data_IF_384886124396
#
_entry.id   IF_384886124396
#
_cell.length_a   1.000
_cell.length_b   1.000
_cell.length_c   1.000
_cell.angle_alpha   90.00
_cell.angle_beta   90.00
_cell.angle_gamma   90.00
#
_symmetry.space_group_name_H-M   'P 1'
#
loop_
_entity.id
_entity.type
_entity.pdbx_description
1 polymer ?
#
# COMPACT_ATOMS: atom_id res chain seq x y z
N UNK A 1 -0.50 0.79 22.78
CA UNK A 1 0.12 0.77 21.45
C UNK A 1 -0.92 0.14 20.68
N UNK A 2 -1.64 0.92 19.98
CA UNK A 2 -3.05 0.30 18.94
C UNK A 2 -2.81 -0.38 18.46
N UNK A 3 -1.92 -1.46 18.01
CA UNK A 3 -1.75 -2.84 17.43
C UNK A 3 -0.89 -4.17 18.27
N UNK A 4 -1.18 -3.77 19.13
CA UNK A 4 -0.46 -4.60 20.29
C UNK A 4 -0.90 -5.92 19.67
N UNK A 5 0.40 -6.69 19.76
CA UNK A 5 -0.06 -7.94 19.94
C UNK A 5 -0.50 -8.82 18.34
N UNK A 6 -0.73 -7.61 17.35
CA UNK A 6 -1.23 -7.80 15.78
C UNK A 6 0.09 -8.66 15.16
N UNK A 7 -0.43 -9.26 13.74
CA UNK A 7 0.22 -9.54 12.95
C UNK A 7 -0.22 -8.69 12.04
N UNK A 8 1.07 -8.32 10.78
CA UNK A 8 0.75 -7.05 9.82
C UNK A 8 1.33 -7.34 8.67
N UNK A 9 0.69 -8.04 7.11
CA UNK A 9 1.34 -8.20 6.18
C UNK A 9 1.51 -6.55 5.90
N UNK A 10 2.41 -6.33 4.51
CA UNK A 10 2.87 -5.22 3.75
C UNK A 10 3.50 -5.87 2.82
N UNK A 11 2.61 -5.65 1.64
CA UNK A 11 3.30 -5.54 0.17
C UNK A 11 3.81 -4.53 -0.29
N UNK A 12 5.08 -4.55 -0.80
CA UNK A 12 6.20 -3.87 -1.17
C UNK A 12 6.35 -3.10 -0.60
N UNK A 13 6.64 -3.20 1.03
CA UNK A 13 7.15 -2.87 2.10
C UNK A 13 8.68 -2.27 2.53
N UNK A 14 9.53 -2.84 1.37
CA UNK A 14 10.79 -2.96 1.53
C UNK A 14 11.26 -1.07 0.98
N UNK A 15 10.51 -0.15 0.71
CA UNK A 15 10.72 1.38 -0.14
C UNK A 15 9.39 2.15 0.21
N UNK A 16 9.43 3.04 -0.11
CA UNK A 16 8.56 4.34 -0.05
C UNK A 16 7.44 4.56 0.82
N UNK A 17 6.43 4.32 0.50
CA UNK A 17 4.81 4.50 1.05
C UNK A 17 4.89 3.20 2.28
N UNK A 18 5.28 1.89 1.28
CA UNK A 18 5.16 0.33 1.84
C UNK A 18 6.02 0.63 3.06
N UNK A 19 7.49 0.92 3.23
CA UNK A 19 8.20 1.03 4.07
C UNK A 19 8.10 2.40 5.19
N UNK A 20 7.43 3.23 5.26
CA UNK A 20 6.38 4.09 6.21
C UNK A 20 5.31 3.04 6.36
N UNK A 21 4.68 2.68 6.07
CA UNK A 21 3.13 2.02 6.66
C UNK A 21 4.39 0.75 7.36
N UNK A 22 5.43 0.12 7.00
CA UNK A 22 6.07 -1.39 8.00
C UNK A 22 6.53 -0.69 9.12
N UNK A 23 7.26 0.64 8.95
CA UNK A 23 7.51 1.03 10.22
C UNK A 23 6.34 1.80 10.97
N UNK A 24 5.48 2.38 10.83
CA UNK A 24 4.06 2.92 11.66
C UNK A 24 3.70 1.92 12.13
N UNK A 25 3.11 0.71 11.23
CA UNK A 25 2.66 -0.55 12.05
C UNK A 25 3.55 -1.00 13.10
N UNK A 26 4.49 -1.26 13.02
CA UNK A 26 5.62 -1.89 13.99
C UNK A 26 5.78 -0.30 15.10
N UNK A 27 6.03 0.44 15.00
CA UNK A 27 5.88 1.79 15.87
C UNK A 27 4.38 1.65 17.18
N UNK A 28 3.66 1.19 16.13
CA UNK A 28 2.12 0.96 16.63
C UNK A 28 1.64 -0.34 17.53
N UNK A 29 3.25 -1.21 17.64
CA UNK A 29 3.17 -2.29 18.28
C UNK A 29 2.68 -3.81 17.84
N UNK A 30 2.89 -3.94 16.52
CA UNK A 30 2.45 -5.00 15.66
C UNK A 30 3.84 -5.65 15.33
N UNK A 31 3.88 -6.82 14.93
CA UNK A 31 4.81 -7.59 14.00
C UNK A 31 4.45 -7.31 12.70
N UNK A 32 5.34 -7.52 11.60
CA UNK A 32 5.34 -7.42 10.50
C UNK A 32 5.51 -8.74 9.57
N UNK A 33 5.25 -8.49 8.24
CA UNK A 33 5.51 -9.79 7.21
C UNK A 33 5.51 -8.65 6.09
N UNK A 34 6.50 -8.53 6.09
CA UNK A 34 7.23 -7.53 4.56
C UNK A 34 7.45 -8.36 3.36
N UNK A 35 6.44 -7.84 2.28
CA UNK A 35 6.70 -8.51 0.82
C UNK A 35 7.07 -7.86 0.41
N UNK A 36 8.31 -7.51 -0.49
CA UNK A 36 9.29 -7.38 -1.70
C UNK A 36 9.29 -7.70 -3.00
N UNK A 37 9.87 -7.70 -3.67
CA UNK A 37 10.52 -7.94 -5.02
C UNK A 37 11.93 -7.15 -6.12
N UNK A 38 12.50 -7.82 -5.27
CA UNK A 38 13.99 -7.56 -5.55
C UNK A 38 14.61 -6.95 -7.34
N UNK A 39 14.02 -7.95 -7.97
CA UNK A 39 14.72 -7.56 -9.49
C UNK A 39 13.51 -5.79 -9.37
N UNK A 40 12.59 -5.47 -9.21
CA UNK A 40 11.86 -4.15 -9.11
C UNK A 40 12.50 -2.97 -8.12
N UNK A 41 13.22 -3.48 -6.90
CA UNK A 41 13.93 -2.61 -6.49
C UNK A 41 15.74 -2.32 -7.22
N UNK A 42 16.09 -3.57 -7.45
CA UNK A 42 17.16 -3.08 -8.05
C UNK A 42 17.38 -2.49 -9.70
N UNK A 43 15.87 -2.71 -10.33
CA UNK A 43 15.97 -1.32 -11.14
C UNK A 43 15.91 0.00 -11.10
N UNK A 44 15.41 0.26 -9.75
CA UNK A 44 15.00 1.37 -8.89
C UNK A 44 16.76 1.87 -8.25
N UNK A 45 17.61 1.01 -7.76
CA UNK A 45 18.75 1.27 -7.65
C UNK A 45 18.81 1.13 -6.10
N UNK A 46 17.54 0.34 -5.82
CA UNK A 46 17.49 0.47 -4.24
C UNK A 46 17.71 -1.18 -3.38
N UNK A 47 19.07 -1.38 -3.21
CA UNK A 47 19.48 -3.00 -3.31
C UNK A 47 19.60 -2.89 -1.54
N UNK A 48 19.38 -2.18 -0.62
CA UNK A 48 19.66 -2.40 0.89
C UNK A 48 17.87 -1.74 1.33
N UNK A 49 17.03 -1.35 0.58
CA UNK A 49 16.13 -1.29 1.67
C UNK A 49 15.46 -2.27 2.18
N UNK A 50 15.27 -3.42 2.13
CA UNK A 50 14.60 -4.29 3.33
C UNK A 50 15.20 -4.33 4.50
N UNK A 51 16.43 -4.30 4.30
CA UNK A 51 17.64 -4.57 5.37
C UNK A 51 17.37 -3.14 6.24
N UNK A 52 17.35 -2.33 5.65
CA UNK A 52 17.30 -1.22 6.62
C UNK A 52 15.74 -0.73 7.12
N UNK A 53 14.35 -1.48 6.44
CA UNK A 53 13.44 -1.64 7.47
C UNK A 53 13.40 -2.49 8.20
N UNK A 54 13.53 -3.68 8.31
CA UNK A 54 14.27 -4.85 9.20
C UNK A 54 14.59 -4.11 10.58
N UNK A 55 15.98 -3.63 10.40
CA UNK A 55 16.65 -3.22 11.26
C UNK A 55 15.50 -1.81 12.02
N UNK A 56 14.87 -0.87 11.37
CA UNK A 56 14.22 0.11 11.99
C UNK A 56 12.78 -0.75 12.99
N UNK A 57 12.32 -2.10 12.99
CA UNK A 57 11.56 -2.48 12.95
C UNK A 57 11.99 -3.60 14.42
N UNK A 58 13.16 -4.13 14.28
CA UNK A 58 13.63 -4.54 15.49
C UNK A 58 13.97 -3.56 16.45
N UNK A 59 14.65 -2.31 16.15
CA UNK A 59 15.15 -1.26 17.21
C UNK A 59 13.37 -0.61 17.81
N UNK A 60 12.77 -0.80 17.02
CA UNK A 60 11.24 -0.50 17.58
C UNK A 60 11.04 -1.43 18.93
N UNK A 61 11.44 -2.56 18.92
CA UNK A 61 11.17 -3.94 19.66
C UNK A 61 9.93 -5.15 19.38
N UNK A 62 9.87 -5.00 17.80
CA UNK A 62 9.13 -5.85 17.57
C UNK A 62 10.05 -6.67 16.14
N UNK A 63 9.38 -7.64 15.92
CA UNK A 63 9.38 -8.46 14.98
C UNK A 63 8.85 -8.22 13.34
N UNK A 64 10.15 -9.09 12.50
CA UNK A 64 9.51 -8.66 11.32
C UNK A 64 10.42 -9.64 10.62
N UNK A 65 9.44 -10.06 9.53
CA UNK A 65 10.06 -11.31 8.24
C UNK A 65 9.90 -11.08 6.93
N UNK A 66 10.69 -11.23 6.25
CA UNK A 66 10.94 -10.18 5.20
C UNK A 66 10.60 -11.48 3.85
N UNK A 67 9.74 -11.80 2.94
CA UNK A 67 9.12 -12.60 1.96
C UNK A 67 9.35 -11.80 0.47
N UNK A 68 9.94 -12.58 -0.82
CA UNK A 68 10.41 -12.04 -1.81
C UNK A 68 9.49 -12.81 -2.83
N UNK A 69 8.74 -12.32 -3.41
CA UNK A 69 7.75 -12.67 -4.76
C UNK A 69 7.03 -11.43 -5.19
N UNK A 70 6.98 -11.74 -6.25
CA UNK A 70 5.84 -10.55 -7.28
C UNK A 70 4.44 -10.53 -6.80
N UNK A 71 4.13 -9.88 -6.77
CA UNK A 71 2.42 -9.90 -6.51
C UNK A 71 1.72 -10.35 -7.24
N UNK A 72 2.04 -10.18 -8.32
CA UNK A 72 1.62 -10.55 -9.97
C UNK A 72 1.48 -11.75 -10.32
N UNK A 73 2.38 -13.01 -9.40
CA UNK A 73 2.20 -13.68 -9.52
C UNK A 73 1.24 -14.76 -8.65
N UNK A 74 0.69 -15.76 -8.75
CA UNK A 74 -0.77 -16.35 -8.41
C UNK A 74 -0.59 -17.06 -6.94
N UNK A 75 0.44 -17.53 -7.11
CA UNK A 75 1.43 -18.43 -5.62
C UNK A 75 1.30 -17.33 -4.30
N UNK A 76 1.73 -16.22 -4.71
CA UNK A 76 2.38 -15.10 -4.06
C UNK A 76 1.74 -14.77 -3.03
N UNK A 77 0.62 -14.91 -2.89
CA UNK A 77 -0.24 -13.96 -2.21
C UNK A 77 -0.31 -14.97 -0.92
N UNK A 78 -0.45 -16.04 -1.21
CA UNK A 78 -0.46 -17.60 -0.56
C UNK A 78 0.39 -17.95 0.47
N UNK A 79 1.80 -17.45 -0.34
CA UNK A 79 2.95 -18.00 0.12
C UNK A 79 3.15 -16.66 1.45
N UNK A 80 3.02 -15.93 1.28
CA UNK A 80 3.08 -14.77 2.26
C UNK A 80 2.35 -15.02 3.79
N UNK A 81 0.97 -15.34 3.28
CA UNK A 81 -0.18 -15.63 4.17
C UNK A 81 0.64 -16.83 4.90
N UNK A 82 1.00 -17.81 4.43
CA UNK A 82 1.79 -19.26 5.37
C UNK A 82 3.04 -18.68 5.95
N UNK A 83 3.21 -18.02 5.53
CA UNK A 83 4.62 -17.54 6.50
C UNK A 83 4.26 -16.53 7.61
N UNK A 84 3.38 -15.59 7.41
CA UNK A 84 2.64 -14.79 8.93
C UNK A 84 2.01 -15.89 9.44
N UNK A 85 1.69 -16.98 9.21
CA UNK A 85 0.59 -17.90 9.79
C UNK A 85 1.95 -18.98 10.47
N UNK A 86 2.94 -19.12 9.90
CA UNK A 86 4.30 -19.94 10.80
C UNK A 86 4.91 -19.47 11.32
N UNK A 87 5.66 -18.12 11.12
CA UNK A 87 6.32 -17.14 12.55
C UNK A 87 5.15 -16.38 13.07
N UNK A 88 3.88 -15.95 13.05
CA UNK A 88 3.52 -15.28 13.65
C UNK A 88 1.84 -15.54 14.25
N UNK A 89 1.57 -17.27 14.08
CA UNK A 89 0.49 -17.94 14.19
C UNK A 89 -1.22 -17.22 13.88
N UNK A 90 -0.92 -16.38 12.74
CA UNK A 90 -2.36 -15.73 12.26
C UNK A 90 -1.70 -14.50 11.73
N UNK A 91 -2.63 -13.81 10.61
CA UNK A 91 -3.12 -12.47 9.77
C UNK A 91 -4.62 -11.96 10.77
N UNK A 92 -3.67 -10.55 11.41
CA UNK A 92 -4.61 -9.91 11.70
C UNK A 92 -5.57 -8.32 10.45
N UNK A 93 -3.71 -7.85 9.97
CA UNK A 93 -4.34 -6.82 9.15
C UNK A 93 -3.29 -7.26 7.66
N UNK A 94 -3.98 -6.95 6.90
CA UNK A 94 -2.90 -6.71 5.58
C UNK A 94 -3.42 -5.23 5.17
N UNK A 95 -1.93 -5.02 4.67
CA UNK A 95 -1.75 -3.55 4.07
C UNK A 95 -1.15 -3.83 2.37
N UNK A 96 -2.68 -4.07 1.59
CA UNK A 96 -1.96 -4.40 0.00
C UNK A 96 -1.38 -3.08 -0.63
N UNK A 97 -0.32 -2.63 -0.53
CA UNK A 97 0.42 -1.63 -0.96
C UNK A 97 0.88 -1.76 -2.02
N UNK A 98 1.88 -2.50 -2.63
CA UNK A 98 2.62 -2.97 -3.80
C UNK A 98 1.96 -2.52 -4.75
N UNK A 99 2.80 -1.25 -5.71
CA UNK A 99 2.12 -1.26 -6.54
C UNK A 99 3.42 0.19 -7.87
N UNK A 100 3.59 -0.55 -9.36
CA UNK A 100 4.27 0.48 -9.74
C UNK A 100 3.13 1.80 -10.81
N UNK A 101 3.85 2.19 -11.56
CA UNK A 101 3.60 3.54 -12.09
C UNK A 101 5.11 3.73 -13.09
N UNK A 102 5.27 3.75 -14.00
CA UNK A 102 5.99 3.96 -15.47
C UNK A 102 5.60 4.67 -15.93
N UNK A 103 5.89 6.49 -16.16
CA UNK A 103 5.42 7.06 -16.96
C UNK A 103 5.69 6.98 -18.46
N UNK A 104 4.29 7.38 -19.43
CA UNK A 104 4.47 6.89 -20.34
C UNK A 104 3.35 7.62 -21.13
N UNK A 105 3.57 8.34 -22.50
CA UNK A 105 2.40 9.08 -23.08
C UNK A 105 1.57 7.88 -23.60
N UNK A 106 0.60 8.45 -23.69
CA UNK A 106 -1.15 7.37 -24.44
C UNK A 106 -0.61 6.99 -25.78
N UNK A 107 0.00 7.53 -26.70
CA UNK A 107 0.12 7.32 -28.15
C UNK A 107 1.22 6.29 -28.14
N UNK A 108 2.40 6.26 -27.28
CA UNK A 108 3.49 5.78 -26.94
C UNK A 108 3.70 4.62 -26.08
N UNK A 109 2.75 4.03 -25.31
CA UNK A 109 2.94 2.89 -23.83
C UNK A 109 2.69 1.54 -24.87
N UNK A 110 4.12 1.24 -24.60
CA UNK A 110 3.77 -0.40 -24.69
C UNK A 110 2.75 -1.40 -24.07
N UNK A 111 2.16 -2.00 -24.71
CA UNK A 111 1.23 -3.08 -24.71
C UNK A 111 1.47 -4.29 -23.05
N UNK A 112 3.00 -4.40 -23.11
CA UNK A 112 3.31 -5.28 -22.04
C UNK A 112 3.48 -4.46 -20.94
N UNK A 113 3.63 -3.12 -20.72
CA UNK A 113 3.85 -2.55 -19.62
C UNK A 113 2.74 -2.33 -19.02
N UNK A 114 1.40 -1.75 -20.26
CA UNK A 114 -0.09 -2.06 -19.43
C UNK A 114 -0.24 -3.06 -19.05
N UNK A 115 -0.11 -4.15 -19.63
CA UNK A 115 -0.26 -5.07 -18.90
C UNK A 115 0.52 -5.59 -17.71
N UNK A 116 1.56 -5.09 -17.55
CA UNK A 116 2.34 -5.72 -16.20
C UNK A 116 1.78 -4.49 -14.93
N UNK A 117 1.15 -3.47 -14.81
CA UNK A 117 0.77 -2.42 -14.57
C UNK A 117 -0.77 -3.22 -13.99
N UNK A 118 -0.74 -3.20 -14.85
CA UNK A 118 -2.59 -4.29 -14.41
C UNK A 118 -2.21 -5.86 -13.47
N UNK A 119 -1.34 -6.59 -13.94
CA UNK A 119 -1.20 -7.48 -13.34
C UNK A 119 -0.21 -7.41 -11.49
N UNK A 120 0.33 -5.79 -11.63
CA UNK A 120 1.14 -5.57 -10.23
C UNK A 120 0.13 -5.14 -9.15
N UNK A 121 -0.43 -3.71 -10.17
CA UNK A 121 -1.50 -2.98 -9.37
C UNK A 121 -2.97 -3.46 -9.04
N UNK A 122 -3.27 -4.29 -9.89
CA UNK A 122 -4.85 -4.95 -9.37
C UNK A 122 -4.94 -6.41 -9.19
N UNK A 123 -4.35 -7.19 -10.19
CA UNK A 123 -4.65 -8.60 -10.39
C UNK A 123 -3.55 -8.87 -8.85
N UNK A 124 -2.49 -8.34 -8.88
CA UNK A 124 -1.71 -8.61 -7.35
C UNK A 124 -2.53 -8.53 -6.49
N UNK A 125 -3.34 -7.22 -6.13
CA UNK A 125 -3.85 -6.21 -5.07
C UNK A 125 -5.06 -7.73 -4.63
N UNK A 126 -5.31 -8.01 -5.78
CA UNK A 126 -6.85 -8.73 -5.61
C UNK A 126 -6.38 -10.07 -4.91
N UNK A 127 -5.27 -10.65 -5.95
CA UNK A 127 -4.90 -12.47 -5.12
C UNK A 127 -4.82 -12.29 -3.77
N UNK A 128 -3.76 -11.01 -3.24
CA UNK A 128 -3.42 -10.95 -1.80
C UNK A 128 -3.76 -10.83 -1.16
N UNK A 129 -5.19 -10.13 -1.42
CA UNK A 129 -6.22 -9.85 -0.39
C UNK A 129 -7.24 -11.09 -0.11
N UNK A 130 -7.50 -11.47 -1.06
CA UNK A 130 -8.39 -12.93 -1.22
C UNK A 130 -7.52 -13.85 -0.39
N UNK A 131 -6.29 -14.42 -0.62
CA UNK A 131 -5.37 -15.29 0.26
C UNK A 131 -5.36 -14.36 1.84
N UNK A 132 -5.26 -13.47 2.30
CA UNK A 132 -5.49 -12.85 3.55
C UNK A 132 -6.96 -13.08 4.15
N UNK A 133 -7.62 -12.86 3.38
CA UNK A 133 -9.49 -13.01 3.60
C UNK A 133 -9.40 -14.38 3.94
N UNK A 134 -9.19 -15.23 3.40
CA UNK A 134 -9.25 -16.51 3.37
C UNK A 134 -8.86 -17.19 4.51
N UNK A 135 -7.94 -16.71 5.20
CA UNK A 135 -7.18 -16.95 6.34
C UNK A 135 -7.67 -16.05 7.53
N UNK A 136 -7.80 -14.75 7.17
CA UNK A 136 -8.64 -14.09 8.54
C UNK A 136 -10.42 -14.90 8.85
N UNK A 137 -10.85 -15.81 7.65
CA UNK A 137 -11.97 -16.15 7.99
C UNK A 137 -11.83 -17.24 8.67
N UNK A 138 -10.88 -18.41 7.98
CA UNK A 138 -10.49 -19.39 8.51
C UNK A 138 -10.21 -19.19 10.57
N UNK A 139 -9.60 -18.09 10.94
CA UNK A 139 -9.28 -17.78 11.82
C UNK A 139 -10.21 -17.07 12.80
N UNK A 140 -11.93 -16.58 12.49
CA UNK A 140 -12.85 -16.71 12.95
C UNK A 140 -12.80 -15.24 13.60
N UNK A 141 -11.99 -14.34 14.01
CA UNK A 141 -11.59 -13.37 14.95
C UNK A 141 -11.40 -11.71 14.16
N UNK A 142 -12.19 -11.58 13.15
CA UNK A 142 -12.18 -10.87 11.92
C UNK A 142 -10.85 -10.60 11.32
N UNK A 143 -10.59 -8.82 11.18
CA UNK A 143 -9.41 -8.64 10.70
C UNK A 143 -10.00 -6.69 10.01
N UNK A 144 -8.40 -6.68 9.32
CA UNK A 144 -8.21 -5.39 8.56
C UNK A 144 -7.23 -5.68 6.99
N UNK A 145 -8.85 -5.38 6.14
CA UNK A 145 -7.34 -5.05 4.75
C UNK A 145 -7.58 -3.38 4.52
N UNK A 146 -6.33 -2.93 3.87
CA UNK A 146 -5.99 -1.82 3.71
C UNK A 146 -5.42 -1.72 2.02
N UNK A 147 -6.01 -1.26 1.27
CA UNK A 147 -5.43 -1.14 -0.12
C UNK A 147 -4.82 0.62 -0.14
N UNK A 148 -3.56 0.23 -1.10
CA UNK A 148 -3.20 1.52 -1.50
C UNK A 148 -3.42 2.24 -3.09
N UNK A 149 -4.42 2.86 -2.63
CA UNK A 149 -4.96 3.34 -4.33
C UNK A 149 -4.52 4.62 -4.98
N UNK A 150 -5.03 5.52 -4.80
CA UNK A 150 -4.25 6.95 -5.24
C UNK A 150 -5.48 8.04 -5.28
N UNK A 151 -5.23 9.03 -5.25
CA UNK A 151 -6.00 10.06 -5.82
C UNK A 151 -6.14 10.06 -7.30
N UNK A 152 -5.35 9.72 -8.01
CA UNK A 152 -5.22 9.31 -9.08
C UNK A 152 -6.75 8.15 -9.91
N UNK A 153 -7.32 7.39 -8.46
CA UNK A 153 -8.37 7.03 -9.08
C UNK A 153 -9.59 7.86 -9.31
N UNK A 154 -9.86 9.21 -8.89
CA UNK A 154 -10.51 10.20 -8.75
C UNK A 154 -10.02 11.02 -10.06
N UNK A 155 -9.11 11.30 -10.51
CA UNK A 155 -8.16 12.39 -11.73
C UNK A 155 -7.38 11.50 -12.48
N UNK A 156 -7.29 12.19 -13.60
CA UNK A 156 -6.46 11.61 -14.77
C UNK A 156 -4.82 12.38 -14.12
N UNK A 157 -4.07 11.98 -15.15
CA UNK A 157 -2.79 11.81 -15.33
C UNK A 157 -2.25 11.58 -16.79
N UNK A 158 -1.62 12.72 -17.23
CA UNK A 158 -1.32 12.40 -18.64
C UNK A 158 -0.27 11.57 -19.10
N UNK A 159 0.67 11.28 -17.93
CA UNK A 159 1.46 10.00 -18.68
C UNK A 159 1.30 8.62 -17.48
N UNK A 160 -0.26 8.70 -17.72
CA UNK A 160 -0.58 7.33 -16.57
C UNK A 160 -2.03 6.86 -16.73
N UNK A 161 -2.32 6.85 -17.88
CA UNK A 161 -3.29 6.61 -18.42
C UNK A 161 -3.71 4.93 -18.12
N UNK A 162 -2.75 4.27 -17.81
CA UNK A 162 -2.28 2.82 -17.53
C UNK A 162 -2.67 2.63 -16.28
N UNK A 163 -2.22 3.56 -15.18
CA UNK A 163 -2.22 3.46 -14.02
C UNK A 163 -3.28 3.95 -13.32
N UNK A 164 -4.45 4.71 -13.70
CA UNK A 164 -4.99 5.60 -12.88
C UNK A 164 -5.93 4.35 -12.96
N UNK A 165 -6.69 3.82 -14.08
CA UNK A 165 -7.41 2.81 -13.92
C UNK A 165 -7.33 1.68 -12.97
N UNK A 166 -6.29 1.26 -12.74
CA UNK A 166 -5.74 0.47 -11.68
C UNK A 166 -5.92 0.49 -10.50
N UNK A 167 -5.73 1.94 -10.57
CA UNK A 167 -6.39 2.44 -8.85
C UNK A 167 -7.70 2.61 -8.64
N UNK A 168 -8.32 3.13 -9.39
CA UNK A 168 -9.73 3.11 -10.08
C UNK A 168 -10.25 1.93 -9.65
N UNK A 169 -9.77 0.78 -9.72
CA UNK A 169 -10.41 -0.55 -9.51
C UNK A 169 -9.73 -1.25 -8.60
N UNK A 170 -8.62 -1.07 -7.80
CA UNK A 170 -8.58 -1.44 -6.65
C UNK A 170 -9.12 -0.12 -5.34
N UNK A 171 -9.78 1.14 -5.65
CA UNK A 171 -10.64 1.61 -4.68
C UNK A 171 -12.41 0.48 -4.78
N UNK A 172 -12.42 0.81 -6.26
CA UNK A 172 -13.93 -0.28 -6.15
C UNK A 172 -14.47 -1.41 -5.74
N UNK A 173 -12.84 -2.07 -5.99
CA UNK A 173 -12.71 -3.34 -5.43
C UNK A 173 -12.84 -3.64 -3.49
N UNK A 174 -12.17 -2.72 -3.13
CA UNK A 174 -12.57 -2.31 -1.42
C UNK A 174 -13.90 -2.15 -1.36
N UNK A 175 -14.66 -1.64 -1.86
CA UNK A 175 -16.00 -1.31 -1.68
C UNK A 175 -16.55 -2.42 -1.75
N UNK A 176 -16.75 -3.44 -2.73
CA UNK A 176 -17.47 -4.35 -2.79
C UNK A 176 -17.35 -5.61 -2.13
N UNK A 177 -15.35 -5.95 -1.90
CA UNK A 177 -15.44 -6.60 -0.69
C UNK A 177 -15.54 -6.15 0.82
N UNK A 178 -15.60 -4.83 1.15
CA UNK A 178 -16.01 -4.81 2.03
C UNK A 178 -17.76 -5.01 2.34
N UNK A 179 -18.23 -5.20 1.25
CA UNK A 179 -19.74 -6.13 1.37
C UNK A 179 -19.75 -7.05 2.14
N UNK A 180 -18.93 -8.33 0.99
CA UNK A 180 -18.67 -9.32 1.26
C UNK A 180 -18.17 -10.19 2.74
N UNK A 181 -17.23 -9.19 2.98
CA UNK A 181 -16.33 -9.73 4.33
C UNK A 181 -17.02 -9.53 5.81
N UNK A 182 -18.11 -8.53 5.54
CA UNK A 182 -18.26 -7.34 6.76
C UNK A 182 -19.13 -8.51 7.46
N UNK A 183 -19.99 -9.60 7.52
CA UNK A 183 -20.10 -11.13 7.91
C UNK A 183 -19.23 -11.27 8.97
N UNK A 184 -18.16 -11.23 8.40
CA UNK A 184 -16.96 -11.94 9.30
C UNK A 184 -16.06 -10.94 9.87
N UNK A 185 -16.89 -9.72 10.04
CA UNK A 185 -16.06 -9.19 11.21
C UNK A 185 -14.34 -8.13 10.58
N UNK A 186 -14.70 -8.57 8.84
CA UNK A 186 -13.61 -7.98 8.12
C UNK A 186 -13.59 -6.63 7.63
N UNK A 187 -12.64 -6.04 7.81
CA UNK A 187 -13.11 -4.20 7.29
C UNK A 187 -11.96 -4.12 6.52
N UNK A 188 -12.46 -3.22 5.21
CA UNK A 188 -11.92 -3.56 3.98
C UNK A 188 -11.78 -2.20 3.37
N UNK A 189 -10.70 -1.20 3.57
CA UNK A 189 -11.13 0.63 3.27
C UNK A 189 -9.68 0.49 2.35
N UNK A 190 -9.23 1.69 1.33
CA UNK A 190 -8.32 2.05 0.94
C UNK A 190 -7.86 3.64 1.25
N UNK A 191 -6.30 3.68 1.21
CA UNK A 191 -6.02 5.34 1.74
C UNK A 191 -6.02 5.65 -0.19
N UNK A 192 -5.96 7.00 -0.40
CA UNK A 192 -5.85 7.38 -1.55
C UNK A 192 -4.69 8.25 -1.45
N UNK A 193 -3.35 8.10 -1.30
CA UNK A 193 -2.07 9.13 -1.61
C UNK A 193 -2.20 10.19 -2.64
N UNK A 194 -1.90 11.54 -2.08
CA UNK A 194 -1.29 12.44 -3.32
C UNK A 194 0.29 12.08 -3.70
N UNK A 195 0.69 13.67 -3.75
CA UNK A 195 2.31 14.16 -4.06
C UNK A 195 2.59 13.08 -2.44
N UNK A 196 3.38 12.23 -2.84
CA UNK A 196 4.40 11.54 -1.20
C UNK A 196 5.89 11.41 -1.91
N UNK A 197 6.91 12.25 -1.36
CA UNK A 197 8.12 11.91 -1.80
C UNK A 197 8.54 11.03 -0.70
N UNK A 198 8.77 9.84 -2.35
CA UNK A 198 9.80 8.89 -1.71
C UNK A 198 10.81 9.31 -2.84
N UNK A 199 11.87 7.98 -2.85
CA UNK A 199 12.98 8.11 -3.87
C UNK A 199 12.48 7.86 -5.35
N UNK A 200 11.84 7.37 -5.53
CA UNK A 200 11.26 7.60 -6.64
C UNK A 200 10.99 8.80 -7.12
N UNK A 201 9.85 9.76 -6.30
CA UNK A 201 9.34 10.58 -6.86
C UNK A 201 10.33 11.64 -6.72
N UNK A 202 11.31 12.12 -5.93
CA UNK A 202 12.00 13.20 -5.52
C UNK A 202 13.18 13.23 -6.77
N UNK A 203 13.93 12.44 -7.47
CA UNK A 203 13.88 12.12 -8.53
C UNK A 203 13.18 13.33 -9.45
N UNK A 204 11.72 13.42 -9.63
CA UNK A 204 11.01 13.63 -10.85
C UNK A 204 10.95 15.01 -9.76
N UNK A 205 10.65 15.41 -9.06
CA UNK A 205 10.33 16.75 -8.68
C UNK A 205 11.42 17.63 -8.18
N UNK A 206 12.43 17.19 -7.72
CA UNK A 206 13.60 18.04 -6.77
C UNK A 206 13.67 18.67 -7.80
N UNK A 207 13.87 20.26 -7.68
CA UNK A 207 14.11 21.48 -7.96
C UNK A 207 13.83 21.74 -9.77
N UNK A 208 12.32 20.90 -9.75
CA UNK A 208 11.52 21.13 -11.11
C UNK A 208 10.34 22.18 -10.88
N UNK A 209 9.89 22.50 -11.84
CA UNK A 209 8.42 23.48 -12.35
C UNK A 209 7.71 22.66 -11.85
N UNK A 210 7.77 21.38 -12.08
CA UNK A 210 6.32 20.23 -11.75
C UNK A 210 6.16 20.64 -10.09
N UNK A 211 7.00 20.64 -9.47
CA UNK A 211 7.26 19.99 -8.26
C UNK A 211 6.43 21.66 -7.22
N UNK A 212 7.32 22.87 -7.98
CA UNK A 212 6.69 24.18 -7.58
C UNK A 212 4.81 24.21 -7.82
N UNK A 213 4.99 23.79 -9.44
CA UNK A 213 3.16 23.69 -9.43
C UNK A 213 2.40 22.61 -8.23
N UNK A 214 2.70 21.61 -8.41
CA UNK A 214 2.26 20.21 -7.47
C UNK A 214 2.23 21.46 -5.63
N UNK A 215 2.82 21.68 -5.23
CA UNK A 215 2.66 22.49 -4.04
C UNK A 215 2.04 23.90 -4.14
N UNK A 216 1.98 24.43 -4.88
CA UNK A 216 1.22 25.49 -5.09
C UNK A 216 -0.66 24.64 -5.06
N UNK A 217 -0.93 23.21 -5.50
CA UNK A 217 -1.80 22.78 -5.35
C UNK A 217 -2.48 22.43 -4.31
N UNK A 218 -1.43 21.95 -3.28
CA UNK A 218 -1.22 21.43 -2.09
C UNK A 218 -1.64 22.82 -1.22
N UNK A 219 -2.97 22.37 -0.39
CA UNK A 219 -3.35 23.17 0.71
C UNK A 219 -2.76 23.63 1.71
N UNK A 220 -1.96 22.20 2.31
CA UNK A 220 -0.77 21.93 3.48
C UNK A 220 0.23 22.80 3.02
N UNK A 221 1.05 22.87 1.97
CA UNK A 221 2.20 23.83 1.28
C UNK A 221 2.86 22.47 1.34
N UNK A 222 3.33 21.58 1.40
CA UNK A 222 4.61 20.40 1.68
C UNK A 222 3.70 19.28 0.70
N UNK A 223 4.79 18.51 0.34
CA UNK A 223 4.63 17.18 -0.30
C UNK A 223 4.40 16.28 1.08
N UNK A 224 3.56 14.99 0.83
CA UNK A 224 3.28 14.35 2.11
C UNK A 224 4.74 13.25 2.00
N UNK A 225 4.95 12.56 3.56
CA UNK A 225 5.87 11.39 3.52
C UNK A 225 5.52 9.96 3.58
N UNK A 226 6.35 9.07 3.53
CA UNK A 226 5.51 7.64 3.66
C UNK A 226 4.89 8.02 5.01
N UNK A 227 5.41 7.97 5.78
CA UNK A 227 4.64 8.17 7.56
C UNK A 227 3.48 8.76 7.63
N UNK A 228 3.27 10.33 7.05
CA UNK A 228 1.53 10.38 6.78
C UNK A 228 0.41 9.43 6.09
N UNK A 229 1.58 8.34 5.18
CA UNK A 229 0.32 7.40 4.59
C UNK A 229 0.46 6.10 6.20
N UNK A 230 1.46 5.88 6.63
CA UNK A 230 1.50 4.79 7.51
C UNK A 230 0.55 5.14 8.84
N UNK A 231 0.82 6.43 9.23
CA UNK A 231 -0.14 6.78 10.45
C UNK A 231 -1.85 6.39 10.44
N UNK A 232 -2.15 6.72 8.72
CA UNK A 232 -3.57 6.88 8.82
C UNK A 232 -4.25 4.61 8.44
N UNK A 233 -3.05 4.21 8.22
CA UNK A 233 -2.87 3.24 8.07
C UNK A 233 -2.98 2.57 9.31
N UNK A 234 -1.79 2.78 10.24
CA UNK A 234 -2.69 2.54 11.35
C UNK A 234 -3.47 2.90 12.40
N UNK A 235 -4.15 3.88 11.46
CA UNK A 235 -5.72 4.14 12.28
C UNK A 235 -6.86 3.19 11.57
N UNK A 236 -6.96 3.03 10.43
CA UNK A 236 -7.68 1.97 9.54
C UNK A 236 -7.40 0.68 10.39
N UNK A 237 -6.06 0.29 10.67
CA UNK A 237 -5.74 -1.59 11.11
C UNK A 237 -6.20 -1.39 12.57
N UNK A 238 -6.97 -0.30 13.40
CA UNK A 238 -6.70 -0.47 14.96
C UNK A 238 -8.36 -0.67 15.40
N UNK A 239 -8.76 -0.82 15.91
CA UNK A 239 -10.04 -0.27 16.82
C UNK A 239 -11.26 1.08 16.91
N UNK A 240 -10.02 2.20 16.68
CA UNK A 240 -9.96 3.29 16.38
C UNK A 240 -11.56 3.54 14.94
N UNK A 241 -10.87 2.42 13.75
CA UNK A 241 -11.68 2.52 13.01
C UNK A 241 -12.65 1.27 12.89
N UNK A 242 -13.53 1.05 13.74
CA UNK A 242 -13.90 -0.32 14.22
C UNK A 242 -15.15 -0.08 13.33
N UNK A 243 -15.69 0.95 13.15
CA UNK A 243 -17.13 1.57 12.15
C UNK A 243 -16.71 1.69 10.98
N UNK A 244 -15.68 1.67 10.15
CA UNK A 244 -15.29 2.63 8.94
C UNK A 244 -14.78 1.13 8.17
N UNK A 245 -15.82 0.92 7.18
CA UNK A 245 -15.54 0.18 6.21
C UNK A 245 -16.22 0.43 4.81
N UNK A 246 -15.24 -0.12 3.66
CA UNK A 246 -15.80 0.62 2.33
C UNK A 246 -15.35 2.00 2.02
N UNK A 247 -14.78 2.82 3.16
CA UNK A 247 -14.17 4.20 2.60
C UNK A 247 -12.81 3.76 2.19
N UNK A 248 -12.98 5.44 1.68
CA UNK A 248 -11.43 5.84 0.60
C UNK A 248 -11.09 7.25 1.73
N UNK A 249 -9.87 7.05 1.84
CA UNK A 249 -9.55 8.14 2.70
C UNK A 249 -8.03 8.86 2.14
N UNK A 250 -8.62 10.09 1.84
CA UNK A 250 -7.67 11.12 0.76
C UNK A 250 -6.76 11.46 1.76
N UNK A 251 -5.60 10.86 1.48
CA UNK A 251 -4.08 11.58 2.29
C UNK A 251 -3.02 12.27 1.48
N UNK A 252 -3.91 13.63 0.88
CA UNK A 252 -3.32 13.87 -0.21
C UNK A 252 -2.77 15.65 0.09
N UNK A 253 -3.15 15.93 1.71
CA UNK A 253 -2.80 17.38 1.64
C UNK A 253 -3.31 18.52 1.01
N UNK A 254 -4.84 18.07 0.79
CA UNK A 254 -5.94 18.69 0.11
C UNK A 254 -6.11 19.01 -1.02
N UNK A 255 -4.97 18.52 -2.09
CA UNK A 255 -4.97 18.70 -3.28
C UNK A 255 -5.48 18.11 -4.09
N UNK A 256 -6.45 17.42 -4.12
CA UNK A 256 -7.81 16.80 -4.53
C UNK A 256 -8.87 17.82 -4.88
N UNK A 257 -8.72 18.16 -4.00
CA UNK A 257 -10.18 19.39 -3.44
C UNK A 257 -9.79 20.96 -4.17
N UNK A 258 -8.80 21.03 -4.43
CA UNK A 258 -7.91 22.82 -4.53
C UNK A 258 -8.36 22.09 -6.17
N UNK A 259 -8.76 23.45 -6.68
CA UNK A 259 -9.55 23.73 -8.26
C UNK A 259 -8.29 24.72 -8.40
N UNK A 260 -7.34 25.57 -7.50
CA UNK A 260 -6.53 26.46 -7.95
C UNK A 260 -5.51 26.57 -8.40
#
# INVERSE_FOLDING_TARGET
MLLKDKCVIVTGGSRGIGAGISRAMAQAGADVVINYFSENDNELGQTDGIEAVLADIEASGRRAIAIEGNVADPDTGQKIVDAAVAEFGKVDVLSSNAGICPFHSFLDIPIDVMRRVSAVNYEGSFMVSQAAARQMVKQGHGGAIIATSSISALVGGELQSHYTPTKAAVHSMMQSVSISLGKHNIRCNSIMPGTILTDLTREVLDGTELAEYSLKRIPLGRFGTPDDIGQVAVFLASDMARYVTGASILVDGGMYVNLE
#
